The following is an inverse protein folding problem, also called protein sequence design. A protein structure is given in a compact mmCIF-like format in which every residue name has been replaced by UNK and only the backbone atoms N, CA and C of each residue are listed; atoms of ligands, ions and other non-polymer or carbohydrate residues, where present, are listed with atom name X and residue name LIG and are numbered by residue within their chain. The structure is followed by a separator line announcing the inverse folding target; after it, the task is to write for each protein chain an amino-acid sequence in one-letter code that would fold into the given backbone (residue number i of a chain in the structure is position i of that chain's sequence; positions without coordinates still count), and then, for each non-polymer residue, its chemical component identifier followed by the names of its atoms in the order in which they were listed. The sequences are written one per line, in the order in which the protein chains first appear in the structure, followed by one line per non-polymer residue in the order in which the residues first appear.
data_IF_025557373291
#
_entry.id   IF_025557373291
#
_cell.length_a   1.000
_cell.length_b   1.000
_cell.length_c   1.000
_cell.angle_alpha   90.00
_cell.angle_beta   90.00
_cell.angle_gamma   90.00
#
_symmetry.space_group_name_H-M   'P 1'
#
loop_
_entity.id
_entity.type
_entity.pdbx_description
1 polymer ?
#
# COMPACT_ATOMS: atom_id res chain seq x y z
N UNK A 1 -49.27 -71.55 -13.32
CA UNK A 1 -50.83 -70.74 -13.57
C UNK A 1 -51.12 -70.36 -12.38
N UNK A 2 -50.75 -68.91 -12.02
CA UNK A 2 -51.37 -67.81 -12.33
C UNK A 2 -50.55 -66.53 -12.06
N UNK A 3 -50.17 -65.77 -12.59
CA UNK A 3 -50.57 -64.30 -13.07
C UNK A 3 -50.05 -62.76 -12.22
N UNK A 4 -49.19 -62.58 -12.94
CA UNK A 4 -49.18 -60.82 -12.74
C UNK A 4 -49.95 -60.33 -12.83
N UNK A 5 -50.69 -59.09 -11.73
CA UNK A 5 -50.31 -57.61 -12.15
C UNK A 5 -49.52 -56.97 -12.04
N UNK A 6 -49.64 -55.60 -13.26
CA UNK A 6 -48.74 -54.63 -12.89
C UNK A 6 -49.09 -53.29 -12.53
N UNK A 7 -47.88 -52.37 -11.99
CA UNK A 7 -47.91 -51.04 -11.42
C UNK A 7 -49.24 -50.18 -11.33
N UNK A 8 -49.50 -48.91 -10.48
CA UNK A 8 -48.64 -47.63 -11.05
C UNK A 8 -47.79 -47.29 -10.06
N UNK A 9 -46.40 -46.58 -10.69
CA UNK A 9 -45.54 -45.51 -9.73
C UNK A 9 -45.98 -44.10 -8.76
N UNK A 10 -45.54 -44.28 -8.34
CA UNK A 10 -45.90 -42.31 -7.61
C UNK A 10 -44.28 -41.75 -7.67
N UNK A 11 -44.50 -40.63 -8.03
CA UNK A 11 -43.76 -39.27 -8.92
C UNK A 11 -43.38 -39.09 -8.04
N UNK A 12 -42.23 -38.22 -8.69
CA UNK A 12 -41.32 -37.08 -8.07
C UNK A 12 -40.63 -36.98 -6.83
N UNK A 13 -39.00 -37.71 -6.50
CA UNK A 13 -37.88 -36.99 -6.04
C UNK A 13 -37.03 -36.23 -6.72
N UNK A 14 -36.68 -35.19 -6.17
CA UNK A 14 -36.16 -34.16 -6.98
C UNK A 14 -34.63 -34.50 -7.40
N UNK A 15 -34.10 -34.22 -8.13
CA UNK A 15 -32.65 -34.27 -8.79
C UNK A 15 -32.20 -33.04 -8.57
N UNK A 16 -31.64 -32.93 -7.20
CA UNK A 16 -30.64 -31.29 -6.96
C UNK A 16 -29.86 -31.66 -5.58
N UNK A 17 -28.79 -32.22 -5.80
CA UNK A 17 -27.74 -33.08 -4.80
C UNK A 17 -26.32 -32.78 -5.66
N UNK A 18 -26.14 -32.29 -6.46
CA UNK A 18 -24.79 -32.48 -6.67
C UNK A 18 -24.31 -31.01 -7.91
N UNK A 19 -24.03 -29.61 -7.29
CA UNK A 19 -23.67 -28.68 -7.71
C UNK A 19 -22.72 -27.65 -6.57
N UNK A 20 -22.15 -28.25 -5.50
CA UNK A 20 -21.23 -27.77 -4.71
C UNK A 20 -20.16 -28.24 -4.54
N UNK A 21 -19.21 -28.52 -5.84
CA UNK A 21 -17.77 -28.10 -5.29
C UNK A 21 -17.27 -27.18 -6.12
N UNK A 22 -17.75 -26.41 -7.68
CA UNK A 22 -17.04 -25.60 -8.15
C UNK A 22 -16.30 -24.51 -7.79
N UNK A 23 -17.13 -23.62 -6.50
CA UNK A 23 -17.17 -22.27 -5.65
C UNK A 23 -15.73 -22.27 -5.22
N UNK A 24 -15.24 -23.75 -4.41
CA UNK A 24 -14.13 -23.43 -3.97
C UNK A 24 -13.00 -23.57 -4.42
N UNK A 25 -12.97 -24.10 -6.00
CA UNK A 25 -11.54 -24.53 -6.32
C UNK A 25 -11.23 -23.23 -7.32
N UNK A 26 -11.63 -22.13 -7.25
CA UNK A 26 -11.61 -20.68 -7.83
C UNK A 26 -11.25 -19.56 -6.50
N UNK A 27 -10.65 -20.61 -5.10
CA UNK A 27 -10.21 -19.49 -4.24
C UNK A 27 -8.71 -20.39 -3.93
N UNK A 28 -8.73 -21.59 -4.15
CA UNK A 28 -7.48 -22.01 -4.13
C UNK A 28 -6.79 -21.81 -5.25
N UNK A 29 -6.59 -21.56 -6.11
CA UNK A 29 -6.01 -20.69 -7.72
C UNK A 29 -5.38 -19.66 -7.40
N UNK A 30 -5.85 -18.52 -6.36
CA UNK A 30 -5.27 -17.40 -6.43
C UNK A 30 -4.15 -17.36 -5.32
N UNK A 31 -3.59 -18.00 -4.97
CA UNK A 31 -2.18 -18.16 -3.86
C UNK A 31 -1.04 -17.66 -4.43
N UNK A 32 -0.64 -17.00 -5.56
CA UNK A 32 0.02 -16.07 -6.13
C UNK A 32 0.25 -14.84 -5.06
N UNK A 33 0.46 -14.82 -3.58
CA UNK A 33 0.72 -13.72 -3.30
C UNK A 33 1.54 -12.66 -4.22
N UNK A 34 0.93 -11.85 -4.91
CA UNK A 34 2.25 -10.50 -5.01
C UNK A 34 3.45 -10.10 -3.65
N UNK A 35 4.34 -10.72 -3.74
CA UNK A 35 5.57 -10.91 -3.56
C UNK A 35 5.98 -9.88 -3.52
N UNK A 36 5.86 -8.42 -2.73
CA UNK A 36 6.55 -7.04 -2.46
C UNK A 36 5.34 -6.16 -2.74
N UNK A 37 4.92 -5.81 -1.14
CA UNK A 37 4.14 -4.52 -1.55
C UNK A 37 4.40 -3.92 -0.22
N UNK A 38 5.65 -3.74 -0.03
CA UNK A 38 6.17 -3.01 1.24
C UNK A 38 6.81 -1.29 0.57
N UNK A 39 6.27 -0.28 0.26
CA UNK A 39 7.01 0.79 0.28
C UNK A 39 7.05 1.66 -1.20
N UNK A 40 6.67 1.06 -2.01
CA UNK A 40 6.54 1.52 -2.92
C UNK A 40 5.58 2.54 -3.87
N UNK A 41 4.50 2.15 -3.52
CA UNK A 41 3.54 3.37 -3.27
C UNK A 41 3.78 4.75 -2.59
N UNK A 42 3.95 4.28 -1.69
CA UNK A 42 4.03 6.34 -0.70
C UNK A 42 5.51 6.71 -0.83
N UNK A 43 6.67 5.93 -1.53
CA UNK A 43 7.16 7.05 -2.32
C UNK A 43 6.67 7.43 -3.73
N UNK A 44 6.38 6.33 -4.57
CA UNK A 44 5.79 6.91 -5.68
C UNK A 44 4.94 7.83 -5.43
N UNK A 45 4.09 7.95 -4.41
CA UNK A 45 2.98 9.45 -4.42
C UNK A 45 4.00 10.60 -3.26
N UNK A 46 4.89 10.35 -2.76
CA UNK A 46 5.62 11.42 -2.65
C UNK A 46 6.84 12.20 -3.07
N UNK A 47 7.07 11.48 -4.44
CA UNK A 47 7.64 11.96 -5.16
C UNK A 47 7.10 12.18 -7.03
N UNK A 48 5.70 12.44 -6.59
CA UNK A 48 5.14 12.65 -7.89
C UNK A 48 4.49 14.08 -7.94
N UNK A 49 4.52 15.17 -7.19
CA UNK A 49 4.80 16.20 -7.39
C UNK A 49 5.43 17.01 -8.61
N UNK A 50 6.99 16.49 -8.53
CA UNK A 50 7.65 16.77 -9.60
C UNK A 50 8.17 14.95 -10.27
N UNK A 51 7.67 14.03 -10.84
CA UNK A 51 8.23 13.00 -11.05
C UNK A 51 9.64 13.02 -11.89
N UNK A 52 10.04 14.10 -12.73
CA UNK A 52 11.06 13.92 -13.73
C UNK A 52 11.79 14.81 -12.69
N UNK A 53 11.67 15.86 -10.94
CA UNK A 53 12.74 16.13 -11.13
C UNK A 53 14.21 15.28 -10.59
N UNK A 54 15.39 15.47 -10.20
CA UNK A 54 16.75 14.56 -10.12
C UNK A 54 16.43 14.17 -9.02
N UNK A 55 15.96 15.18 -7.45
CA UNK A 55 15.46 15.10 -6.40
C UNK A 55 14.55 13.49 -6.11
N UNK A 56 13.30 13.78 -6.40
CA UNK A 56 12.00 12.96 -6.87
C UNK A 56 12.75 11.27 -7.40
N UNK A 57 13.93 11.23 -8.63
CA UNK A 57 14.32 10.00 -9.18
C UNK A 57 15.08 9.31 -8.44
N UNK A 58 16.34 10.49 -7.45
CA UNK A 58 16.80 9.67 -6.61
C UNK A 58 16.08 9.00 -5.43
N UNK A 59 14.93 9.64 -4.92
CA UNK A 59 15.01 9.16 -3.38
C UNK A 59 13.79 7.97 -4.21
N UNK A 60 12.88 8.26 -5.01
CA UNK A 60 12.65 6.42 -5.24
C UNK A 60 13.61 5.44 -6.12
N UNK A 61 14.45 5.79 -6.26
CA UNK A 61 15.97 4.74 -6.59
C UNK A 61 16.15 4.42 -5.11
N UNK A 62 16.63 5.41 -3.97
CA UNK A 62 16.92 5.02 -2.83
C UNK A 62 15.80 4.40 -1.93
N UNK A 63 14.70 4.28 -2.02
CA UNK A 63 13.73 3.59 -1.84
C UNK A 63 13.29 2.51 -2.35
N UNK A 64 13.53 2.28 -3.39
CA UNK A 64 13.74 0.68 -4.39
C UNK A 64 15.04 -0.01 -3.52
N UNK A 65 15.60 -0.13 -3.34
CA UNK A 65 16.94 -0.40 -2.48
C UNK A 65 16.92 -0.92 -1.72
N UNK A 66 15.51 -0.07 -0.50
CA UNK A 66 15.75 -0.04 0.70
C UNK A 66 14.05 -1.02 1.08
N UNK A 67 13.53 -1.14 0.27
CA UNK A 67 12.23 -2.51 -0.20
C UNK A 67 13.02 -4.04 -0.90
N UNK A 68 14.63 -3.83 -1.27
CA UNK A 68 14.90 -4.69 -1.78
C UNK A 68 15.35 -4.99 -0.22
N UNK A 69 16.67 -4.72 0.26
CA UNK A 69 17.39 -5.19 1.47
C UNK A 69 16.02 -5.30 2.75
N UNK A 70 14.75 -4.85 2.82
CA UNK A 70 14.11 -4.62 3.48
C UNK A 70 13.29 -6.27 3.70
N UNK A 71 13.02 -6.93 2.21
CA UNK A 71 12.65 -8.44 1.29
C UNK A 71 13.54 -9.25 1.54
N UNK A 72 14.71 -8.92 1.48
CA UNK A 72 15.60 -10.04 1.93
C UNK A 72 16.28 -10.58 2.94
N UNK A 73 15.74 -9.62 4.17
CA UNK A 73 15.91 -9.33 5.81
C UNK A 73 14.77 -10.08 5.77
N UNK A 74 13.72 -9.76 5.66
CA UNK A 74 12.20 -10.24 6.16
C UNK A 74 12.78 -11.93 5.68
N UNK A 75 12.83 -12.31 4.45
CA UNK A 75 13.10 -13.48 3.66
C UNK A 75 14.40 -14.55 4.17
N UNK A 76 15.33 -14.15 4.91
CA UNK A 76 16.39 -14.72 5.54
C UNK A 76 17.00 -14.77 4.62
N UNK A 77 17.70 -14.02 3.06
CA UNK A 77 18.41 -14.09 1.68
C UNK A 77 19.45 -13.55 2.63
N UNK A 78 20.26 -14.34 3.46
CA UNK A 78 22.01 -13.68 4.21
C UNK A 78 22.42 -13.50 3.20
N UNK A 79 22.71 -14.41 1.95
CA UNK A 79 23.66 -13.99 0.78
C UNK A 79 23.81 -13.21 0.01
N UNK A 80 22.28 -12.43 -0.41
CA UNK A 80 22.08 -11.02 -1.13
C UNK A 80 22.09 -10.00 -0.05
N UNK A 81 22.22 -10.06 1.24
CA UNK A 81 21.98 -9.19 2.38
C UNK A 81 22.95 -8.19 2.49
N UNK A 82 24.21 -8.34 1.81
CA UNK A 82 25.52 -7.21 1.75
C UNK A 82 25.50 -6.37 1.01
N UNK A 83 25.13 -7.23 -0.68
CA UNK A 83 24.94 -6.49 -1.79
C UNK A 83 23.91 -5.31 -1.62
N UNK A 84 22.53 -6.31 -1.06
CA UNK A 84 21.50 -4.98 -1.18
C UNK A 84 21.99 -3.57 -0.16
N UNK A 85 22.89 -3.67 1.22
CA UNK A 85 22.94 -2.69 1.64
C UNK A 85 24.30 -2.10 1.16
N UNK A 86 25.20 -2.36 0.01
CA UNK A 86 25.85 -2.08 -0.82
C UNK A 86 24.92 -0.74 -1.59
N UNK A 87 23.84 -1.17 -2.08
CA UNK A 87 23.03 -0.81 -3.33
C UNK A 87 22.88 0.72 -2.34
N UNK A 88 22.21 0.20 -1.58
CA UNK A 88 21.47 0.95 0.06
C UNK A 88 21.97 2.60 0.07
N UNK A 89 23.19 2.08 0.50
CA UNK A 89 24.34 3.02 0.90
C UNK A 89 24.35 3.94 -0.18
N UNK A 90 25.05 3.24 -1.72
CA UNK A 90 25.42 4.26 -2.81
C UNK A 90 24.53 4.73 -3.19
N UNK A 91 23.45 4.73 -3.49
CA UNK A 91 22.13 5.47 -3.62
C UNK A 91 21.74 6.56 -2.60
N UNK A 92 22.02 6.37 -1.13
CA UNK A 92 21.98 7.49 -0.21
C UNK A 92 22.69 8.62 -0.59
N UNK A 93 24.49 7.94 -0.82
CA UNK A 93 25.70 8.69 -1.20
C UNK A 93 25.73 9.59 -2.39
N UNK A 94 24.88 9.06 -3.19
CA UNK A 94 24.75 9.76 -4.49
C UNK A 94 23.71 11.22 -4.32
N UNK A 95 22.53 10.79 -3.69
CA UNK A 95 21.68 11.46 -3.46
C UNK A 95 21.99 12.75 -1.79
N UNK A 96 22.59 12.71 -1.25
CA UNK A 96 23.34 13.13 -0.08
C UNK A 96 24.62 14.15 -1.02
N UNK A 97 25.33 13.73 -1.92
CA UNK A 97 26.44 14.78 -2.34
C UNK A 97 25.71 15.61 -3.20
N UNK A 98 24.29 15.07 -3.61
CA UNK A 98 23.81 16.07 -4.75
C UNK A 98 23.07 17.22 -3.78
N UNK A 99 22.53 16.75 -2.68
CA UNK A 99 20.91 17.85 -2.14
C UNK A 99 21.42 18.16 -0.41
N UNK A 100 22.88 17.86 0.13
CA UNK A 100 22.92 18.27 1.52
C UNK A 100 23.21 19.47 1.87
N UNK A 101 23.68 19.87 0.84
CA UNK A 101 24.30 21.52 0.80
C UNK A 101 23.20 22.35 0.36
N UNK A 102 22.73 21.49 -1.09
CA UNK A 102 21.86 22.51 -1.55
C UNK A 102 20.50 21.69 -2.02
N UNK A 103 19.67 21.86 -0.82
CA UNK A 103 17.95 21.34 -1.15
C UNK A 103 17.67 21.91 -2.43
N UNK A 104 17.02 20.68 -2.94
CA UNK A 104 15.97 20.66 -3.88
C UNK A 104 14.87 21.84 -3.81
N UNK A 105 14.46 22.36 -4.84
CA UNK A 105 13.93 23.91 -5.51
C UNK A 105 12.62 23.74 -4.48
N UNK A 106 11.90 22.58 -4.52
CA UNK A 106 10.74 22.23 -3.68
C UNK A 106 11.07 22.62 -2.00
N UNK A 107 12.04 22.18 -1.72
CA UNK A 107 12.40 22.06 -0.04
C UNK A 107 13.67 23.60 -0.07
N UNK A 108 13.80 24.17 -0.73
CA UNK A 108 14.61 25.25 -0.31
C UNK A 108 14.57 26.01 0.50
N UNK A 109 13.14 26.31 1.07
CA UNK A 109 12.60 26.75 2.27
C UNK A 109 12.29 25.88 3.44
N UNK A 110 13.31 25.04 3.17
CA UNK A 110 12.96 24.15 4.62
C UNK A 110 14.00 24.39 5.41
N UNK A 111 14.08 24.84 7.02
CA UNK A 111 14.86 24.83 7.86
C UNK A 111 15.56 23.94 8.22
N UNK A 112 14.70 22.14 8.35
CA UNK A 112 14.88 21.40 8.67
C UNK A 112 16.13 19.97 7.62
N UNK A 113 16.60 20.59 6.67
CA UNK A 113 16.79 20.12 5.57
C UNK A 113 17.54 19.23 5.75
N UNK A 114 19.04 20.10 6.37
CA UNK A 114 20.16 19.16 6.55
C UNK A 114 20.31 18.92 7.92
N UNK A 115 19.39 18.53 8.71
CA UNK A 115 19.27 17.55 9.99
C UNK A 115 18.41 16.96 9.15
N UNK A 116 17.28 16.53 8.19
CA UNK A 116 16.82 15.29 7.62
C UNK A 116 17.88 14.29 7.37
N UNK A 117 18.59 15.26 6.15
CA UNK A 117 19.80 14.23 5.54
C UNK A 117 20.28 14.04 6.18
N UNK A 118 21.02 14.18 7.56
CA UNK A 118 22.01 13.65 8.64
C UNK A 118 20.96 12.25 9.26
N UNK A 119 19.98 12.95 9.65
CA UNK A 119 19.41 11.76 10.58
C UNK A 119 18.98 10.26 9.76
N UNK A 120 18.79 10.92 8.27
CA UNK A 120 18.81 9.57 6.93
C UNK A 120 20.33 8.77 6.99
N UNK A 121 21.41 9.17 7.50
CA UNK A 121 22.84 9.00 7.15
C UNK A 121 23.13 7.91 8.73
N UNK A 122 22.50 8.60 10.10
CA UNK A 122 22.59 7.58 11.00
C UNK A 122 21.84 6.69 11.17
N UNK A 123 20.42 6.41 10.46
CA UNK A 123 19.38 5.54 10.45
C UNK A 123 20.25 4.28 9.79
N UNK A 124 20.62 4.71 8.32
CA UNK A 124 21.45 4.04 7.24
C UNK A 124 22.63 3.09 8.04
N UNK A 125 23.41 3.89 9.30
CA UNK A 125 24.70 3.61 10.02
C UNK A 125 23.84 1.82 11.28
N UNK A 126 22.56 2.32 11.65
CA UNK A 126 21.74 1.60 12.71
C UNK A 126 21.85 0.48 11.87
N UNK A 127 20.84 0.85 10.47
CA UNK A 127 20.97 -0.73 9.93
C UNK A 127 21.46 -1.61 9.86
N UNK A 128 23.30 -1.15 8.84
CA UNK A 128 24.22 -1.53 8.92
C UNK A 128 24.81 -2.14 10.21
N UNK A 129 24.79 -1.26 11.13
CA UNK A 129 25.16 -1.69 12.69
C UNK A 129 24.37 -3.39 12.99
N UNK A 130 23.45 -3.31 12.98
CA UNK A 130 22.10 -4.69 13.10
C UNK A 130 22.45 -6.03 12.27
N UNK A 131 22.41 -5.20 11.08
CA UNK A 131 23.22 -6.54 9.73
C UNK A 131 24.25 -7.13 10.59
N UNK A 132 25.52 -6.28 10.64
CA UNK A 132 26.77 -6.74 11.22
C UNK A 132 26.69 -7.30 12.43
N UNK A 133 25.66 -7.09 13.02
CA UNK A 133 25.60 -8.00 14.46
C UNK A 133 25.06 -9.32 14.58
N UNK A 134 24.56 -9.74 13.41
CA UNK A 134 23.08 -10.91 12.88
C UNK A 134 22.19 -10.44 13.68
N UNK A 135 21.38 -9.32 13.84
CA UNK A 135 20.62 -9.16 14.60
C UNK A 135 19.37 -8.50 13.05
N UNK A 136 18.58 -9.58 12.41
CA UNK A 136 17.96 -9.79 11.16
C UNK A 136 16.76 -9.09 11.55
N UNK A 137 15.95 -9.26 12.48
CA UNK A 137 14.65 -8.44 12.62
C UNK A 137 14.96 -7.35 12.67
N UNK A 138 15.74 -6.83 13.82
CA UNK A 138 15.80 -5.65 14.24
C UNK A 138 16.68 -4.79 12.77
N UNK A 139 17.03 -5.39 12.14
CA UNK A 139 17.70 -4.63 10.75
C UNK A 139 16.60 -4.27 9.92
N UNK A 140 15.54 -5.63 10.00
CA UNK A 140 14.63 -5.46 9.08
C UNK A 140 13.27 -4.22 10.05
N UNK A 141 13.10 -4.27 11.01
CA UNK A 141 12.35 -2.48 11.83
C UNK A 141 12.76 -1.52 11.33
N UNK A 142 14.42 -1.66 11.52
CA UNK A 142 14.82 -0.09 11.11
C UNK A 142 14.70 0.46 9.87
N UNK A 143 14.90 -1.15 8.60
CA UNK A 143 14.36 -0.70 7.11
C UNK A 143 12.86 0.04 7.22
N UNK A 144 12.42 -0.46 7.64
CA UNK A 144 10.83 -0.17 7.97
C UNK A 144 10.63 1.75 8.17
N UNK A 145 11.45 1.76 9.46
CA UNK A 145 11.50 2.82 10.26
C UNK A 145 11.93 3.69 8.85
N UNK A 146 13.28 3.54 8.65
CA UNK A 146 13.72 4.43 7.52
C UNK A 146 13.27 4.69 6.09
N UNK A 147 12.07 4.32 6.02
CA UNK A 147 11.18 4.14 4.72
C UNK A 147 10.08 4.99 5.27
N UNK A 148 9.43 4.58 6.52
CA UNK A 148 8.22 5.76 6.71
C UNK A 148 9.12 7.04 7.03
N UNK A 149 10.46 7.20 7.27
CA UNK A 149 10.83 8.25 7.92
C UNK A 149 11.38 9.37 6.67
N UNK A 150 11.33 8.88 5.24
CA UNK A 150 11.34 9.32 3.89
C UNK A 150 10.75 10.47 3.43
N UNK A 151 8.94 9.90 3.76
CA UNK A 151 7.70 11.27 4.22
C UNK A 151 8.04 12.74 4.69
N UNK A 152 9.17 12.84 5.76
CA UNK A 152 9.28 13.80 6.32
C UNK A 152 10.04 15.07 5.42
N UNK A 153 10.90 14.32 4.44
CA UNK A 153 11.25 15.08 3.37
C UNK A 153 10.87 15.79 2.59
N UNK A 154 9.02 16.05 2.75
CA UNK A 154 8.55 16.61 1.60
C UNK A 154 7.13 17.14 2.93
N UNK A 155 7.39 17.63 3.68
CA UNK A 155 6.54 18.02 4.56
C UNK A 155 6.70 19.57 4.04
N UNK A 156 7.58 20.24 3.96
CA UNK A 156 7.81 21.67 3.03
C UNK A 156 7.44 21.62 1.95
N UNK A 157 7.65 20.43 1.22
CA UNK A 157 6.73 20.81 -0.53
C UNK A 157 5.37 21.38 -0.23
N UNK A 158 4.95 22.01 -0.69
CA UNK A 158 3.52 23.00 -0.92
C UNK A 158 3.12 21.82 -1.68
N UNK A 159 2.23 20.64 -1.25
CA UNK A 159 1.37 19.71 -1.52
C UNK A 159 -0.13 20.38 -2.01
N UNK A 160 -0.46 19.97 -2.90
CA UNK A 160 -1.99 20.29 -3.18
C UNK A 160 -2.41 19.32 -2.45
N UNK A 161 -3.68 19.45 -1.90
CA UNK A 161 -4.91 19.12 -1.05
C UNK A 161 -5.23 17.62 -1.29
N UNK A 162 -5.00 17.52 -2.40
CA UNK A 162 -5.06 15.98 -3.13
C UNK A 162 -3.85 14.91 -2.88
N UNK A 163 -2.80 15.67 -2.40
CA UNK A 163 -1.62 14.70 -2.42
C UNK A 163 -1.51 14.50 -0.84
N UNK A 164 -1.86 15.41 -0.08
CA UNK A 164 -1.88 15.19 1.35
C UNK A 164 -3.10 14.00 1.40
N UNK A 165 -4.19 14.20 0.76
CA UNK A 165 -5.18 13.27 0.50
C UNK A 165 -4.63 12.25 0.36
N UNK A 166 -3.83 11.59 -0.68
CA UNK A 166 -3.38 10.31 -0.80
C UNK A 166 -2.02 9.81 0.18
N UNK A 167 -1.63 11.08 0.82
CA UNK A 167 -0.58 10.42 1.75
C UNK A 167 -1.46 9.84 3.12
N UNK A 168 -1.88 10.30 3.44
CA UNK A 168 -2.81 10.00 4.75
C UNK A 168 -3.62 8.55 4.35
N UNK A 169 -4.26 8.24 3.05
CA UNK A 169 -4.76 6.82 3.09
C UNK A 169 -3.29 5.71 2.88
N UNK A 170 -2.57 6.02 2.27
CA UNK A 170 -0.93 5.40 2.53
C UNK A 170 -0.93 4.96 3.80
N UNK A 171 -1.06 6.10 4.61
CA UNK A 171 -0.57 5.77 5.86
C UNK A 171 -1.75 4.63 6.72
N UNK A 172 -3.15 4.83 6.66
CA UNK A 172 -4.00 4.15 7.08
C UNK A 172 -3.87 2.50 6.25
N UNK A 173 -3.64 2.36 5.19
CA UNK A 173 -3.30 0.73 4.72
C UNK A 173 -2.06 0.49 5.63
N UNK A 174 -1.14 1.15 5.78
CA UNK A 174 0.63 0.83 6.31
C UNK A 174 -0.25 0.49 8.08
N UNK A 175 -0.54 1.17 8.67
CA UNK A 175 -1.67 0.49 10.08
C UNK A 175 -2.43 -0.41 9.73
N UNK A 176 -2.93 -0.52 9.02
CA UNK A 176 -4.20 -2.10 8.57
C UNK A 176 -2.85 -3.04 8.26
N UNK A 177 -2.23 -3.36 7.47
CA UNK A 177 -0.73 -4.02 7.86
C UNK A 177 -0.28 -4.08 8.70
N UNK A 178 0.14 -3.56 9.49
CA UNK A 178 0.66 -3.97 10.56
C UNK A 178 -0.09 -4.49 11.88
N UNK A 179 -1.62 -4.38 11.53
CA UNK A 179 -2.44 -5.26 12.64
C UNK A 179 -2.71 -6.18 12.04
N UNK A 180 -2.60 -6.47 11.04
CA UNK A 180 -2.82 -7.75 10.29
C UNK A 180 -2.46 -8.71 10.72
N UNK A 181 -1.34 -8.82 10.83
CA UNK A 181 -0.46 -9.99 11.37
C UNK A 181 -0.75 -10.32 13.21
N UNK A 182 -1.08 -8.84 13.89
CA UNK A 182 -2.46 -9.66 15.39
C UNK A 182 -3.11 -9.91 14.84
N UNK A 183 -3.72 -10.38 14.19
CA UNK A 183 -5.26 -10.15 13.90
C UNK A 183 -6.26 -9.76 14.68
N UNK A 184 -6.10 -8.88 15.58
CA UNK A 184 -7.02 -8.05 16.04
C UNK A 184 -7.85 -7.70 15.61
N UNK A 185 -9.19 -7.64 15.40
CA UNK A 185 -10.24 -7.42 14.29
C UNK A 185 -10.49 -5.70 14.93
N UNK A 186 -10.57 -5.93 16.18
CA UNK A 186 -11.24 -4.54 17.15
C UNK A 186 -10.01 -3.07 16.63
N UNK A 187 -8.48 -3.90 16.92
CA UNK A 187 -7.88 -2.69 16.21
C UNK A 187 -8.23 -2.07 14.52
N UNK A 188 -8.12 -2.91 14.48
CA UNK A 188 -8.09 -2.94 12.47
C UNK A 188 -9.18 -2.13 12.09
N UNK A 189 -10.87 -2.09 12.83
CA UNK A 189 -12.04 -0.88 12.54
C UNK A 189 -12.22 0.26 12.20
N UNK A 190 -11.62 0.65 13.29
CA UNK A 190 -11.15 2.34 12.88
C UNK A 190 -10.66 2.63 11.81
N UNK A 191 -9.46 2.20 11.41
CA UNK A 191 -8.58 2.50 10.42
C UNK A 191 -9.24 2.11 9.56
N UNK A 192 -10.22 0.92 8.86
CA UNK A 192 -11.12 0.59 7.92
C UNK A 192 -12.38 1.50 8.12
N UNK A 193 -12.69 2.28 9.22
CA UNK A 193 -14.27 3.18 8.54
C UNK A 193 -13.22 4.58 8.85
N UNK A 194 -12.03 4.38 9.26
CA UNK A 194 -11.40 6.04 8.52
C UNK A 194 -11.32 5.67 7.01
N UNK A 195 -10.67 4.95 6.62
CA UNK A 195 -10.33 4.64 5.00
C UNK A 195 -11.52 4.85 4.19
N UNK A 196 -12.57 4.22 4.79
CA UNK A 196 -14.09 4.24 3.89
C UNK A 196 -14.45 5.84 3.71
N UNK A 197 -14.78 5.98 5.17
CA UNK A 197 -14.98 7.80 5.53
C UNK A 197 -14.44 8.20 4.24
N UNK A 198 -12.86 8.47 4.51
CA UNK A 198 -12.27 9.19 3.35
C UNK A 198 -12.60 8.71 2.20
N UNK A 199 -12.44 7.83 1.23
CA UNK A 199 -13.01 7.29 0.28
C UNK A 199 -14.53 8.09 -0.39
N UNK A 200 -15.70 8.04 0.81
CA UNK A 200 -16.58 8.72 0.32
C UNK A 200 -16.85 10.22 0.42
N UNK A 201 -16.06 10.88 1.32
CA UNK A 201 -15.64 11.91 0.98
C UNK A 201 -15.09 12.26 -0.69
N UNK A 202 -14.58 11.74 -0.82
CA UNK A 202 -13.28 12.20 -2.18
C UNK A 202 -14.39 12.16 -3.28
N UNK A 203 -15.90 11.02 -2.93
CA UNK A 203 -16.79 10.85 -4.38
C UNK A 203 -17.27 11.86 -5.08
N UNK A 204 -17.57 12.91 -4.20
CA UNK A 204 -18.14 13.95 -4.85
C UNK A 204 -17.04 14.81 -5.68
N UNK A 205 -16.15 14.71 -5.39
CA UNK A 205 -14.91 15.26 -6.28
C UNK A 205 -14.30 14.64 -7.61
N UNK A 206 -14.91 13.49 -7.50
CA UNK A 206 -14.63 12.44 -8.70
C UNK A 206 -15.22 12.81 -9.92
N UNK A 207 -14.55 13.02 -10.91
CA UNK A 207 -14.76 12.69 -12.41
C UNK A 207 -15.49 11.24 -12.45
N UNK A 208 -16.41 11.61 -13.80
CA UNK A 208 -16.65 10.06 -14.05
C UNK A 208 -16.19 9.14 -14.51
N UNK A 209 -14.49 9.07 -14.80
CA UNK A 209 -14.15 8.00 -15.25
C UNK A 209 -13.07 7.39 -14.41
N UNK A 210 -13.01 7.85 -13.12
CA UNK A 210 -12.57 7.61 -11.78
C UNK A 210 -13.70 6.67 -10.94
N UNK A 211 -15.14 6.63 -10.90
CA UNK A 211 -16.16 6.62 -10.33
C UNK A 211 -15.79 5.04 -10.18
N UNK A 212 -15.74 4.04 -11.88
CA UNK A 212 -15.87 2.83 -11.29
C UNK A 212 -14.34 2.22 -10.79
N UNK A 213 -13.78 2.62 -10.35
CA UNK A 213 -11.97 2.23 -9.36
C UNK A 213 -12.62 2.92 -8.12
N UNK A 214 -13.34 3.52 -8.00
CA UNK A 214 -13.16 4.35 -6.50
C UNK A 214 -14.60 3.53 -5.94
N UNK A 215 -15.67 3.11 -6.69
CA UNK A 215 -16.81 2.17 -6.28
C UNK A 215 -15.84 0.46 -5.87
N UNK A 216 -15.02 0.40 -6.52
CA UNK A 216 -14.26 -1.09 -6.50
C UNK A 216 -13.47 -0.99 -4.88
N UNK A 217 -12.81 0.02 -5.08
CA UNK A 217 -11.93 0.15 -3.52
C UNK A 217 -12.93 0.61 -2.36
N UNK A 218 -13.85 1.27 -2.15
CA UNK A 218 -14.99 1.12 -1.65
C UNK A 218 -15.98 -0.21 -1.02
N UNK A 219 -15.75 -0.99 -1.83
CA UNK A 219 -16.32 -2.47 -2.05
C UNK A 219 -16.00 -3.28 -1.12
N UNK A 220 -14.53 -2.84 -1.18
CA UNK A 220 -13.53 -3.77 -0.97
C UNK A 220 -13.25 -3.99 0.56
N UNK A 221 -13.56 -2.26 1.08
CA UNK A 221 -13.38 -1.64 2.40
C UNK A 221 -14.93 -2.16 3.17
N UNK A 222 -15.63 -1.87 2.65
CA UNK A 222 -17.35 -2.45 2.98
C UNK A 222 -17.30 -4.28 3.17
N UNK A 223 -16.73 -5.23 2.26
CA UNK A 223 -16.30 -6.29 2.69
C UNK A 223 -14.95 -6.59 3.65
N UNK A 224 -14.27 -6.07 3.58
CA UNK A 224 -13.23 -5.78 5.21
C UNK A 224 -14.13 -5.52 6.46
N UNK A 225 -14.52 -4.65 6.53
CA UNK A 225 -15.40 -4.23 7.46
C UNK A 225 -16.10 -5.02 8.24
N UNK A 226 -17.07 -5.67 6.59
CA UNK A 226 -18.06 -6.68 7.21
C UNK A 226 -17.15 -7.83 7.92
N UNK A 227 -16.06 -8.59 7.30
CA UNK A 227 -15.22 -9.74 8.00
C UNK A 227 -14.96 -9.07 9.17
N UNK A 228 -14.64 -8.30 9.32
CA UNK A 228 -13.85 -7.76 10.98
C UNK A 228 -15.14 -8.31 11.82
N UNK A 229 -16.00 -7.47 11.64
CA UNK A 229 -17.39 -7.71 12.74
C UNK A 229 -17.68 -9.22 12.76
N UNK A 230 -17.08 -10.32 11.55
CA UNK A 230 -17.49 -11.52 11.61
C UNK A 230 -16.20 -11.92 12.21
N UNK A 231 -16.65 -12.88 13.72
CA UNK A 231 -15.36 -13.20 14.55
C UNK A 231 -15.18 -14.68 13.93
N UNK A 232 -15.53 -15.25 12.99
CA UNK A 232 -15.92 -16.48 12.14
C UNK A 232 -14.58 -16.71 10.64
N UNK A 233 -14.50 -15.50 10.44
CA UNK A 233 -13.56 -15.22 9.41
C UNK A 233 -12.15 -15.37 9.56
N UNK A 234 -11.53 -16.09 8.72
CA UNK A 234 -9.97 -16.58 8.57
C UNK A 234 -9.44 -15.50 8.54
N UNK A 235 -7.95 -15.45 9.24
CA UNK A 235 -7.13 -14.40 8.98
C UNK A 235 -6.71 -14.59 7.12
N UNK A 236 -6.17 -15.33 6.56
CA UNK A 236 -5.94 -15.55 5.34
C UNK A 236 -7.10 -14.84 4.31
N UNK A 237 -8.22 -14.79 4.50
CA UNK A 237 -9.51 -14.36 3.96
C UNK A 237 -9.65 -12.37 4.26
N UNK A 238 -9.33 -12.22 5.69
CA UNK A 238 -9.05 -10.72 5.77
C UNK A 238 -7.31 -10.26 5.01
N UNK A 239 -6.15 -10.90 5.44
CA UNK A 239 -5.44 -10.40 4.41
C UNK A 239 -5.53 -10.37 2.96
N UNK A 240 -6.20 -11.06 2.01
CA UNK A 240 -6.64 -10.87 0.45
C UNK A 240 -7.73 -9.85 0.64
N UNK A 241 -8.51 -9.28 1.52
CA UNK A 241 -9.55 -8.12 1.34
C UNK A 241 -8.32 -7.00 1.74
N UNK A 242 -7.57 -7.08 2.52
CA UNK A 242 -6.77 -6.04 2.56
C UNK A 242 -5.61 -5.42 1.61
N UNK A 243 -5.03 -6.92 0.88
CA UNK A 243 -4.42 -6.44 -0.34
C UNK A 243 -5.06 -5.62 -1.47
N UNK A 244 -6.10 -6.40 -1.80
CA UNK A 244 -7.80 -5.70 -2.87
C UNK A 244 -7.83 -4.83 -2.47
N UNK A 245 -8.18 -4.06 -1.17
CA UNK A 245 -8.24 -2.79 -1.14
C UNK A 245 -7.36 -1.88 -1.28
N UNK A 246 -5.80 -2.46 -1.35
CA UNK A 246 -4.59 -1.80 -1.83
C UNK A 246 -4.71 -1.48 -3.33
N UNK A 247 -4.98 -2.85 -3.56
CA UNK A 247 -4.91 -2.38 -4.87
C UNK A 247 -5.75 -1.86 -5.78
N UNK A 248 -6.78 -2.19 -5.50
CA UNK A 248 -7.90 -1.10 -5.69
C UNK A 248 -7.73 0.87 -5.53
N UNK A 249 -7.30 0.86 -4.51
CA UNK A 249 -6.74 2.17 -4.16
C UNK A 249 -5.57 2.92 -5.04
N UNK A 250 -4.44 1.54 -5.34
CA UNK A 250 -3.51 1.96 -6.20
C UNK A 250 -3.61 2.38 -7.42
N UNK A 251 -5.20 1.51 -8.25
CA UNK A 251 -5.64 1.45 -9.15
C UNK A 251 -6.89 3.03 -9.41
N UNK A 252 -7.11 3.58 -8.40
CA UNK A 252 -7.93 4.52 -8.70
C UNK A 252 -6.98 6.16 -8.79
N UNK A 253 -5.61 5.89 -7.61
CA UNK A 253 -4.69 6.71 -7.36
C UNK A 253 -3.98 7.21 -8.80
N UNK A 254 -3.83 5.99 -9.59
CA UNK A 254 -3.10 5.77 -10.81
C UNK A 254 -3.89 6.71 -11.69
N UNK A 255 -5.16 6.72 -11.46
CA UNK A 255 -5.98 7.26 -12.53
C UNK A 255 -6.44 8.70 -12.61
N UNK A 256 -6.49 8.89 -11.05
CA UNK A 256 -6.13 10.57 -10.39
C UNK A 256 -5.02 11.62 -10.50
N UNK A 257 -3.89 10.42 -10.49
CA UNK A 257 -2.90 11.38 -10.97
C UNK A 257 -2.66 11.90 -12.32
N UNK A 258 -2.77 10.67 -13.31
CA UNK A 258 -2.61 10.55 -14.66
C UNK A 258 -3.74 11.54 -15.34
N UNK A 259 -4.16 12.38 -14.18
CA UNK A 259 -5.47 13.34 -15.00
C UNK A 259 -4.88 14.28 -14.29
N UNK A 260 -4.06 15.05 -13.80
CA UNK A 260 -3.58 16.60 -13.05
C UNK A 260 -5.25 16.74 -12.37
N UNK A 261 -5.77 16.27 -11.71
CA UNK A 261 -7.28 16.45 -11.27
C UNK A 261 -7.57 17.85 -10.37
N UNK A 262 -6.42 18.38 -10.21
CA UNK A 262 -6.69 19.68 -9.27
C UNK A 262 -6.30 21.01 -10.32
N UNK A 263 -7.19 21.50 -11.43
CA UNK A 263 -7.19 22.65 -11.48
C UNK A 263 -6.92 23.50 -10.62
N UNK A 264 -5.99 24.50 -10.46
CA UNK A 264 -5.50 25.39 -9.18
C UNK A 264 -6.89 26.28 -9.54
N UNK A 265 -7.39 26.81 -8.01
CA UNK A 265 -9.05 27.15 -8.19
C UNK A 265 -8.84 28.47 -8.63
N UNK A 266 -9.59 28.55 -9.88
CA UNK A 266 -9.62 29.86 -10.59
C UNK A 266 -10.76 30.86 -9.19
N UNK A 267 -9.85 32.04 -9.13
CA UNK A 267 -10.33 33.32 -8.45
C UNK A 267 -10.95 33.55 -9.05
N UNK A 268 -12.79 33.59 -7.83
CA UNK A 268 -13.93 33.71 -8.37
C UNK A 268 -13.64 34.97 -9.23
N UNK A 269 -13.65 35.41 -10.61
CA UNK A 269 -13.57 36.72 -11.31
C UNK A 269 -12.53 36.76 -12.35
N UNK A 270 -13.22 36.04 -13.68
CA UNK A 270 -11.92 36.13 -14.94
C UNK A 270 -12.86 35.82 -15.91
N UNK A 271 -13.53 37.04 -16.20
CA UNK A 271 -14.30 36.91 -17.53
C UNK A 271 -13.14 37.72 -18.71
N UNK A 272 -13.50 36.98 -19.72
CA UNK A 272 -12.98 37.61 -20.80
C UNK A 272 -14.44 37.67 -21.91
#
# INVERSE_FOLDING_TARGET
MTGLPVAPSPPGQGLAGWALPLALAFLLAGAALPLGACDDTLMTLLTASDPKSEFSRGIRQFNRDLTGLGTALKERRDTEVEGLLGKVMESWLQLSNRFSISPPDEARGDPGWAAKMQDTATRIGSIRKAIQAGETFQAHNEVLALSNHLGNFFDSVKMSESYRLFLRMSDLFFQLEQLSPAGDPQAMRPVVASLTGFLRDLEPRLASEARPPYRAAVATLDALDATLASQTTSQAVRAGLIQNAKDDYLSLRSRILMMEWFPAVQPPGGSR
#
